data_IF_930414123408
#
_entry.id   IF_930414123408
#
_cell.length_a   1.000
_cell.length_b   1.000
_cell.length_c   1.000
_cell.angle_alpha   90.00
_cell.angle_beta   90.00
_cell.angle_gamma   90.00
#
_symmetry.space_group_name_H-M   'P 1'
#
loop_
_entity.id
_entity.type
_entity.pdbx_description
1 polymer ?
#
# COMPACT_ATOMS: atom_id res chain seq x y z
N UNK A 1 -3.74 4.47 -4.92
CA UNK A 1 -2.88 3.42 -4.88
C UNK A 1 -3.27 2.51 -4.90
N UNK A 2 -1.70 1.45 -5.32
CA UNK A 2 -1.83 -0.11 -5.15
C UNK A 2 -2.17 -0.67 -3.97
N UNK A 3 -2.80 -1.26 -3.27
CA UNK A 3 -3.30 -2.05 -1.70
C UNK A 3 -1.79 -2.67 -1.83
N UNK A 4 -1.41 -2.76 -0.81
CA UNK A 4 -0.35 -3.76 0.17
C UNK A 4 -1.01 -4.81 0.43
N UNK A 5 -1.05 -6.12 0.64
CA UNK A 5 -1.63 -7.16 1.00
C UNK A 5 -0.96 -7.82 2.54
N UNK A 6 0.63 -7.53 2.61
CA UNK A 6 1.44 -8.22 3.66
C UNK A 6 1.61 -7.09 4.85
N UNK A 7 1.35 -5.80 4.67
CA UNK A 7 1.52 -4.50 5.78
C UNK A 7 0.43 -3.39 5.67
N UNK A 8 -0.46 -3.59 5.11
CA UNK A 8 -1.41 -2.61 5.08
C UNK A 8 -1.56 -2.20 6.12
N UNK A 9 -1.82 -0.80 6.64
CA UNK A 9 -2.28 -0.01 7.73
C UNK A 9 -3.13 1.09 7.85
N UNK A 10 -3.46 1.33 6.53
CA UNK A 10 -5.07 1.85 5.70
C UNK A 10 -5.91 1.15 5.56
N UNK A 11 -6.48 0.43 6.04
CA UNK A 11 -7.31 -1.34 5.59
C UNK A 11 -6.95 -2.58 6.27
N UNK A 12 -6.54 -3.23 5.41
CA UNK A 12 -6.82 -4.73 5.08
C UNK A 12 -6.00 -5.19 6.88
N UNK A 13 -4.75 -4.93 7.24
CA UNK A 13 -3.74 -5.50 8.26
C UNK A 13 -3.99 -4.68 9.44
N UNK A 14 -4.29 -3.63 9.52
CA UNK A 14 -4.82 -2.77 10.21
C UNK A 14 -5.66 -1.78 9.53
N UNK A 15 -6.36 -0.29 10.03
CA UNK A 15 -6.84 0.80 9.98
C UNK A 15 -6.68 1.69 10.96
N UNK A 16 -5.22 1.94 11.01
CA UNK A 16 -4.88 2.87 11.98
C UNK A 16 -6.08 4.77 12.13
N UNK A 17 -6.02 4.81 10.46
CA UNK A 17 -6.44 6.29 10.64
C UNK A 17 -7.89 6.30 10.87
N UNK A 18 -7.90 4.77 11.18
CA UNK A 18 -10.39 4.92 11.57
C UNK A 18 -10.12 4.02 12.67
N UNK A 19 -9.08 4.05 13.79
CA UNK A 19 -9.58 3.48 14.74
C UNK A 19 -10.32 4.78 15.84
N UNK A 20 -11.21 4.10 16.58
CA UNK A 20 -11.98 4.71 17.19
C UNK A 20 -11.26 5.34 18.49
N UNK A 21 -10.17 4.69 19.03
CA UNK A 21 -9.68 5.24 19.81
C UNK A 21 -8.64 6.54 20.10
N UNK A 22 -8.20 7.20 18.63
CA UNK A 22 -7.67 8.24 18.29
C UNK A 22 -8.95 8.95 17.92
N UNK A 23 -8.37 10.56 18.50
CA UNK A 23 -9.27 12.05 18.17
C UNK A 23 -9.25 12.43 17.08
N UNK A 24 -8.48 11.34 16.23
CA UNK A 24 -9.31 12.30 14.56
C UNK A 24 -9.50 10.76 14.13
N UNK A 25 -10.08 10.95 12.90
CA UNK A 25 -10.43 9.75 11.74
C UNK A 25 -10.27 10.31 10.42
N UNK A 26 -9.85 9.64 9.24
CA UNK A 26 -9.46 10.17 8.36
C UNK A 26 -10.27 9.25 7.09
N UNK A 27 -10.92 10.17 6.22
CA UNK A 27 -11.45 9.12 4.93
C UNK A 27 -10.37 8.91 3.79
N UNK A 28 -10.54 7.34 3.33
CA UNK A 28 -9.47 6.53 3.16
C UNK A 28 -9.81 6.05 1.59
N UNK A 29 -9.37 7.24 0.44
CA UNK A 29 -9.69 6.32 -0.69
C UNK A 29 -8.59 5.93 -1.27
N UNK A 30 -8.81 4.06 -1.95
CA UNK A 30 -7.91 3.29 -2.29
C UNK A 30 -8.30 3.27 -4.32
N UNK A 31 -7.30 2.67 -4.29
CA UNK A 31 -7.22 2.08 -6.09
C UNK A 31 -7.05 3.65 -7.03
N UNK A 32 -6.73 4.68 -6.33
CA UNK A 32 -6.20 5.91 -6.96
C UNK A 32 -5.37 4.95 -8.31
N UNK A 33 -4.86 5.30 -9.88
CA UNK A 33 -3.79 4.47 -10.41
C UNK A 33 -3.57 3.49 -9.97
N UNK A 34 -4.15 2.70 -9.48
CA UNK A 34 -3.73 1.56 -9.00
C UNK A 34 -2.64 0.55 -9.73
N UNK A 35 -2.58 0.04 -11.10
CA UNK A 35 -2.08 -0.36 -11.91
C UNK A 35 -0.75 0.03 -11.76
N UNK A 36 -0.92 1.49 -12.32
CA UNK A 36 0.43 2.37 -12.50
C UNK A 36 1.20 2.07 -11.29
N UNK A 37 0.57 2.65 -10.52
CA UNK A 37 1.56 2.31 -9.38
C UNK A 37 2.01 0.72 -8.46
N UNK A 38 1.42 -0.36 -8.78
CA UNK A 38 1.80 -1.76 -9.14
C UNK A 38 2.14 -2.26 -9.82
N UNK A 39 2.42 -1.51 -11.06
CA UNK A 39 3.54 -1.96 -12.13
C UNK A 39 4.77 -1.40 -11.67
N UNK A 40 5.23 -0.20 -11.27
CA UNK A 40 6.40 0.78 -10.82
C UNK A 40 6.82 0.05 -9.88
N UNK A 41 6.21 -0.92 -8.49
CA UNK A 41 6.74 -1.87 -7.43
C UNK A 41 6.98 -2.75 -7.86
N UNK A 42 6.44 -3.59 -8.75
CA UNK A 42 6.83 -4.82 -9.32
C UNK A 42 8.39 -4.81 -10.61
N UNK A 43 8.55 -4.03 -11.49
CA UNK A 43 9.55 -3.29 -11.93
C UNK A 43 10.46 -3.39 -11.10
N UNK A 44 10.50 -2.45 -10.09
CA UNK A 44 11.49 -1.84 -9.11
C UNK A 44 12.42 -3.72 -8.38
N UNK A 45 11.17 -4.45 -8.10
CA UNK A 45 11.61 -5.88 -7.45
C UNK A 45 12.02 -6.74 -7.89
N UNK A 46 12.30 -6.94 -9.56
CA UNK A 46 11.88 -7.62 -10.42
C UNK A 46 13.48 -6.98 -10.96
N UNK A 47 13.92 -6.32 -11.15
CA UNK A 47 15.47 -4.86 -11.60
C UNK A 47 16.54 -5.71 -10.49
N UNK A 48 15.61 -5.15 -9.26
CA UNK A 48 16.53 -5.32 -8.04
C UNK A 48 16.88 -6.92 -7.52
N UNK A 49 15.94 -7.95 -7.91
CA UNK A 49 16.04 -9.49 -8.10
C UNK A 49 17.42 -9.88 -9.12
N UNK A 50 17.63 -9.79 -10.50
CA UNK A 50 18.38 -9.54 -11.35
C UNK A 50 19.36 -9.27 -11.47
N UNK A 51 19.82 -8.09 -10.19
CA UNK A 51 20.93 -7.29 -10.53
C UNK A 51 21.64 -8.11 -9.33
N UNK A 52 20.67 -9.08 -7.95
CA UNK A 52 21.54 -9.42 -7.43
C UNK A 52 22.53 -10.73 -8.10
N UNK A 53 21.80 -11.40 -9.03
CA UNK A 53 22.27 -12.72 -9.72
C UNK A 53 23.51 -12.76 -10.49
#
# INVERSE_FOLDING_TARGET
>A
GASDYKTRACGSVLNIVQMEKLNHQVDVQSGVLENECSDILKMFFEELRNSKK
#
